data_IF_058833891595
#
_entry.id   IF_058833891595
#
_cell.length_a   1.000
_cell.length_b   1.000
_cell.length_c   1.000
_cell.angle_alpha   90.00
_cell.angle_beta   90.00
_cell.angle_gamma   90.00
#
_symmetry.space_group_name_H-M   'P 1'
#
loop_
_entity.id
_entity.type
_entity.pdbx_description
1 polymer ?
#
# COMPACT_ATOMS: atom_id res chain seq x y z
N UNK A 1 7.28 40.71 15.41
CA UNK A 1 7.93 38.74 15.42
C UNK A 1 6.53 38.50 15.53
N UNK A 2 6.16 38.31 14.46
CA UNK A 2 5.36 36.82 13.78
C UNK A 2 5.67 35.02 14.16
N UNK A 3 4.88 35.09 15.56
CA UNK A 3 5.10 33.41 16.34
C UNK A 3 4.56 33.15 14.89
N UNK A 4 5.24 32.21 14.28
CA UNK A 4 4.64 31.21 13.31
C UNK A 4 3.82 30.04 13.74
N UNK A 5 2.87 30.13 13.99
CA UNK A 5 1.89 28.81 14.36
C UNK A 5 2.37 27.40 14.34
N UNK A 6 2.78 26.95 15.45
CA UNK A 6 2.59 25.58 15.84
C UNK A 6 1.55 25.04 15.36
N UNK A 7 1.71 25.11 13.93
CA UNK A 7 0.48 24.11 13.63
C UNK A 7 0.71 22.39 14.43
N UNK A 8 -0.94 22.39 15.27
CA UNK A 8 -0.99 21.54 16.38
C UNK A 8 -1.53 20.75 15.59
N UNK A 9 -0.87 19.71 14.99
CA UNK A 9 -1.77 18.56 13.72
C UNK A 9 -2.46 17.45 14.85
N UNK A 10 -2.44 18.06 15.93
CA UNK A 10 -3.28 16.65 16.97
C UNK A 10 -5.08 17.47 16.77
N UNK A 11 -5.23 18.30 16.63
CA UNK A 11 -6.43 19.29 15.82
C UNK A 11 -7.42 18.94 14.26
N UNK A 12 -6.40 18.12 13.63
CA UNK A 12 -7.20 17.27 12.56
C UNK A 12 -7.94 15.74 12.85
N UNK A 13 -8.94 16.27 12.81
CA UNK A 13 -10.23 15.10 12.99
C UNK A 13 -9.64 14.61 11.72
N UNK A 14 -8.77 13.81 11.49
CA UNK A 14 -8.11 12.68 10.94
C UNK A 14 -9.00 11.61 10.99
N UNK A 15 -9.80 11.45 12.17
CA UNK A 15 -10.62 9.69 12.19
C UNK A 15 -11.32 9.22 10.51
N UNK A 16 -11.92 9.97 10.06
CA UNK A 16 -12.70 9.59 9.11
C UNK A 16 -12.03 9.86 7.27
N UNK A 17 -10.88 10.13 7.53
CA UNK A 17 -9.76 10.36 6.87
C UNK A 17 -8.88 9.13 6.94
N UNK A 18 -8.56 8.95 7.86
CA UNK A 18 -7.52 7.42 7.98
C UNK A 18 -7.95 6.42 6.71
N UNK A 19 -9.18 6.31 7.42
CA UNK A 19 -9.70 5.14 6.43
C UNK A 19 -9.19 4.88 4.84
N UNK A 20 -9.90 5.77 4.77
CA UNK A 20 -9.88 6.00 2.82
C UNK A 20 -8.31 6.62 2.44
N UNK A 21 -7.59 6.95 3.10
CA UNK A 21 -6.21 7.54 3.18
C UNK A 21 -5.05 6.01 3.09
N UNK A 22 -5.50 5.30 3.86
CA UNK A 22 -4.89 3.62 4.43
C UNK A 22 -5.66 2.89 3.17
N UNK A 23 -6.76 2.94 2.14
CA UNK A 23 -7.07 2.19 1.33
C UNK A 23 -6.42 2.52 0.13
N UNK A 24 -6.60 4.06 -0.33
CA UNK A 24 -5.84 4.62 -1.64
C UNK A 24 -4.14 4.35 -1.23
N UNK A 25 -3.86 4.09 -0.32
CA UNK A 25 -1.98 3.77 0.38
C UNK A 25 -1.98 2.30 -0.14
N UNK A 26 -3.29 1.62 0.03
CA UNK A 26 -3.09 -0.12 -0.21
C UNK A 26 -3.17 -0.51 -1.80
N UNK A 27 -4.08 0.61 -2.64
CA UNK A 27 -3.91 0.70 -3.99
C UNK A 27 -2.80 0.84 -4.70
N UNK A 28 -2.63 1.70 -4.25
CA UNK A 28 -0.89 2.73 -4.84
C UNK A 28 0.05 1.98 -4.44
N UNK A 29 0.42 1.02 -3.80
CA UNK A 29 1.11 -0.23 -3.42
C UNK A 29 0.88 -1.00 -4.26
N UNK A 30 -0.57 -1.64 -4.16
CA UNK A 30 -0.75 -3.18 -5.35
C UNK A 30 -0.24 -2.74 -6.38
N UNK A 31 -0.49 -1.79 -7.19
CA UNK A 31 -0.44 -1.19 -8.91
C UNK A 31 0.92 -0.83 -9.12
N UNK A 32 1.70 -0.11 -7.60
CA UNK A 32 3.28 -0.12 -7.65
C UNK A 32 3.76 -1.55 -7.46
N UNK A 33 3.73 -2.65 -7.20
CA UNK A 33 4.39 -3.93 -6.78
C UNK A 33 4.12 -4.46 -8.57
N UNK A 34 2.93 -4.49 -8.75
CA UNK A 34 2.10 -4.93 -10.10
C UNK A 34 3.21 -4.58 -11.10
N UNK A 35 3.01 -3.12 -11.42
CA UNK A 35 4.31 -2.17 -12.41
C UNK A 35 5.54 -2.63 -12.03
N UNK A 36 6.17 -2.74 -10.75
CA UNK A 36 7.74 -2.83 -10.88
C UNK A 36 7.43 -4.50 -11.07
N UNK A 37 7.23 -5.67 -10.95
CA UNK A 37 6.80 -6.71 -11.37
C UNK A 37 7.04 -6.98 -12.71
N UNK A 38 6.73 -6.22 -13.35
CA UNK A 38 6.72 -6.59 -14.64
C UNK A 38 7.74 -5.78 -15.75
N UNK A 39 7.93 -4.45 -15.14
CA UNK A 39 9.24 -3.50 -15.73
C UNK A 39 10.95 -4.14 -15.21
N UNK A 40 10.88 -4.52 -13.64
CA UNK A 40 12.41 -4.63 -12.55
C UNK A 40 12.84 -5.58 -12.91
N UNK A 41 13.67 -6.43 -13.72
CA UNK A 41 14.65 -7.60 -13.64
C UNK A 41 14.90 -8.02 -12.23
N UNK A 42 15.19 -7.55 -11.33
CA UNK A 42 15.51 -8.52 -9.89
C UNK A 42 13.83 -8.69 -9.40
N UNK A 43 12.76 -8.04 -9.58
CA UNK A 43 11.62 -8.43 -8.59
C UNK A 43 11.13 -9.41 -10.11
N UNK A 44 11.19 -9.40 -11.36
CA UNK A 44 10.72 -10.55 -12.00
C UNK A 44 11.52 -11.98 -11.70
N UNK A 45 12.74 -11.55 -11.27
CA UNK A 45 13.33 -12.88 -11.33
C UNK A 45 13.14 -13.27 -9.73
N UNK A 46 13.02 -13.11 -8.89
CA UNK A 46 12.38 -13.30 -7.13
C UNK A 46 10.98 -13.84 -7.41
N UNK A 47 9.84 -13.50 -8.47
CA UNK A 47 8.47 -13.62 -8.47
C UNK A 47 8.81 -14.93 -9.14
N UNK A 48 9.58 -15.14 -10.16
CA UNK A 48 9.77 -16.06 -11.16
C UNK A 48 10.25 -17.70 -10.30
N UNK A 49 10.39 -17.38 -9.09
CA UNK A 49 10.88 -18.41 -7.83
C UNK A 49 9.96 -18.75 -7.36
N UNK A 50 8.75 -17.69 -7.35
CA UNK A 50 7.50 -18.25 -6.70
C UNK A 50 6.58 -19.17 -7.74
N UNK A 51 5.64 -19.91 -6.92
CA UNK A 51 4.85 -21.38 -7.50
C UNK A 51 3.47 -20.12 -8.24
N UNK A 52 3.37 -20.73 -10.01
CA UNK A 52 2.15 -20.19 -10.69
C UNK A 52 0.55 -20.27 -9.71
N UNK A 53 0.27 -19.20 -9.80
CA UNK A 53 -1.28 -18.75 -9.06
C UNK A 53 -0.62 -18.37 -7.22
N UNK A 54 0.22 -18.05 -6.88
CA UNK A 54 0.95 -18.26 -5.83
C UNK A 54 0.13 -16.76 -5.65
N UNK A 55 -1.11 -16.63 -4.43
CA UNK A 55 -1.29 -15.34 -3.77
C UNK A 55 -0.95 -15.21 -2.21
N UNK A 56 -0.36 -13.49 -2.19
CA UNK A 56 -0.20 -12.75 -1.86
C UNK A 56 -1.76 -11.82 -1.25
N UNK A 57 -2.01 -12.00 0.22
CA UNK A 57 -2.67 -10.93 0.88
C UNK A 57 -2.18 -10.40 1.77
N UNK A 58 -2.95 -9.00 2.12
CA UNK A 58 -1.93 -7.97 3.27
C UNK A 58 -3.50 -7.32 3.69
N UNK A 59 -3.54 -7.32 5.02
CA UNK A 59 -4.74 -6.72 5.72
C UNK A 59 -4.30 -5.58 6.71
N UNK A 60 -4.79 -4.40 6.40
CA UNK A 60 -4.63 -3.62 7.66
C UNK A 60 -5.90 -4.76 8.97
N UNK A 61 -4.67 -4.61 9.76
CA UNK A 61 -6.07 -5.28 11.71
C UNK A 61 -6.90 -4.30 11.93
N UNK A 62 -7.80 -4.93 13.08
CA UNK A 62 -8.35 -5.97 13.01
C UNK A 62 -9.64 -6.20 11.44
N UNK A 63 -9.70 -4.57 11.07
CA UNK A 63 -10.44 -5.04 9.69
C UNK A 63 -10.52 -3.67 8.82
N UNK A 64 -9.36 -3.63 8.55
CA UNK A 64 -9.03 -2.61 7.60
C UNK A 64 -8.59 -2.78 6.35
N UNK A 65 -8.41 -2.05 5.50
CA UNK A 65 -8.06 -2.21 3.69
C UNK A 65 -7.11 -3.77 3.73
N UNK A 66 -7.44 -3.68 2.20
CA UNK A 66 -6.75 -4.80 2.13
C UNK A 66 -6.35 -5.35 0.68
N UNK A 67 -5.10 -5.73 0.05
CA UNK A 67 -4.73 -5.63 -1.21
C UNK A 67 -4.50 -7.43 -0.89
N UNK A 68 -4.75 -7.92 -2.69
CA UNK A 68 -4.34 -8.99 -2.73
C UNK A 68 -3.83 -9.31 -4.46
N UNK A 69 -2.78 -9.67 -4.45
CA UNK A 69 -1.85 -10.06 -5.77
C UNK A 69 -1.53 -11.57 -5.69
N UNK A 70 -1.67 -11.67 -7.03
CA UNK A 70 -1.99 -13.19 -7.96
C UNK A 70 -0.95 -12.93 -8.88
N UNK A 71 0.25 -13.81 -8.45
CA UNK A 71 1.37 -14.07 -9.65
C UNK A 71 0.32 -14.89 -10.66
N UNK A 72 0.51 -13.93 -12.04
CA UNK A 72 -0.05 -14.78 -13.40
C UNK A 72 1.12 -15.12 -13.75
N UNK A 73 1.05 -15.98 -15.04
CA UNK A 73 2.25 -16.62 -15.87
C UNK A 73 2.99 -16.21 -16.57
#
# INVERSE_FOLDING_TARGET
>A
MKRLQQLNLGELNVGPLKRPYVALMMDVIGRGLEAASQVDETIQREVSRLPEGFMFDMRALPNGPCFVMQKDA
#
